data_IF_402460896855
#
_entry.id   IF_402460896855
#
_cell.length_a   1.000
_cell.length_b   1.000
_cell.length_c   1.000
_cell.angle_alpha   90.00
_cell.angle_beta   90.00
_cell.angle_gamma   90.00
#
_symmetry.space_group_name_H-M   'P 1'
#
loop_
_entity.id
_entity.type
_entity.pdbx_description
1 polymer ?
#
# COMPACT_ATOMS: atom_id res chain seq x y z
N UNK A 1 16.88 -20.80 -7.50
CA UNK A 1 16.44 -19.81 -6.56
C UNK A 1 15.55 -18.97 -7.30
N UNK A 2 14.39 -18.49 -6.40
CA UNK A 2 13.75 -17.33 -6.96
C UNK A 2 14.25 -16.33 -7.06
N UNK A 3 13.85 -15.69 -8.35
CA UNK A 3 14.70 -14.39 -7.80
C UNK A 3 14.00 -13.27 -7.41
N UNK A 4 13.98 -12.94 -6.09
CA UNK A 4 12.98 -12.44 -4.97
C UNK A 4 13.11 -11.06 -6.37
N UNK A 5 13.94 -10.23 -6.14
CA UNK A 5 13.88 -8.85 -6.64
C UNK A 5 12.93 -9.12 -7.88
N UNK A 6 13.06 -9.73 -8.46
CA UNK A 6 11.77 -9.96 -10.18
C UNK A 6 10.64 -9.72 -9.45
N UNK A 7 10.44 -11.14 -8.65
CA UNK A 7 8.96 -10.88 -7.99
C UNK A 7 8.70 -9.77 -7.37
N UNK A 8 9.36 -8.73 -6.84
CA UNK A 8 9.32 -7.78 -5.41
C UNK A 8 8.68 -6.92 -6.60
N UNK A 9 9.76 -6.61 -8.07
CA UNK A 9 9.08 -5.80 -8.91
C UNK A 9 8.10 -6.00 -9.49
N UNK A 10 7.76 -6.71 -9.66
CA UNK A 10 6.40 -7.54 -11.11
C UNK A 10 5.40 -7.60 -9.62
N UNK A 11 5.18 -8.03 -8.30
CA UNK A 11 4.19 -7.72 -7.92
C UNK A 11 4.12 -6.38 -7.52
N UNK A 12 4.73 -5.77 -6.99
CA UNK A 12 4.94 -4.03 -6.78
C UNK A 12 4.30 -3.42 -8.30
N UNK A 13 4.58 -3.36 -9.20
CA UNK A 13 3.95 -3.20 -10.58
C UNK A 13 2.65 -3.22 -10.83
N UNK A 14 2.71 -4.29 -10.87
CA UNK A 14 1.18 -4.83 -11.28
C UNK A 14 0.02 -4.37 -9.80
N UNK A 15 0.86 -4.58 -8.73
CA UNK A 15 0.35 -3.78 -7.50
C UNK A 15 -0.05 -2.28 -7.63
N UNK A 16 0.48 -1.69 -8.04
CA UNK A 16 0.41 -0.26 -8.14
C UNK A 16 -0.69 0.06 -9.02
N UNK A 17 -0.60 -0.51 -10.75
CA UNK A 17 -2.17 -0.62 -11.61
C UNK A 17 -2.98 -1.33 -11.27
N UNK A 18 -3.34 -1.66 -10.47
CA UNK A 18 -4.32 -2.34 -9.81
C UNK A 18 -4.88 -1.29 -8.59
N UNK A 19 -4.12 -0.86 -7.57
CA UNK A 19 -4.27 0.01 -6.52
C UNK A 19 -4.57 1.36 -6.92
N UNK A 20 -4.35 1.83 -8.58
CA UNK A 20 -4.41 3.06 -8.84
C UNK A 20 -5.86 3.00 -9.77
N UNK A 21 -6.17 2.16 -10.63
CA UNK A 21 -7.79 1.66 -10.98
C UNK A 21 -8.35 1.84 -9.83
N UNK A 22 -8.84 0.66 -8.80
CA UNK A 22 -9.42 0.92 -7.32
C UNK A 22 -9.71 1.99 -6.80
N UNK A 23 -8.23 3.02 -6.49
CA UNK A 23 -9.18 4.51 -5.99
C UNK A 23 -9.35 5.16 -6.90
N UNK A 24 -9.17 4.93 -8.19
CA UNK A 24 -9.95 6.34 -9.30
C UNK A 24 -11.51 5.68 -8.86
N UNK A 25 -12.00 4.72 -8.76
CA UNK A 25 -13.32 3.94 -9.01
C UNK A 25 -13.68 4.13 -7.93
N UNK A 26 -12.96 4.28 -7.02
CA UNK A 26 -13.47 4.62 -5.04
C UNK A 26 -13.37 6.42 -5.20
N UNK A 27 -12.73 7.35 -5.77
CA UNK A 27 -12.78 8.31 -5.87
C UNK A 27 -13.92 9.13 -6.39
N UNK A 28 -14.39 7.99 -7.68
CA UNK A 28 -15.82 8.63 -8.72
C UNK A 28 -17.05 8.22 -8.11
N UNK A 29 -17.06 7.35 -7.30
CA UNK A 29 -18.32 6.38 -6.52
C UNK A 29 -18.46 6.85 -5.50
N UNK A 30 -17.34 7.81 -4.58
CA UNK A 30 -17.49 8.40 -3.40
C UNK A 30 -17.11 8.99 -2.96
N UNK A 31 -17.53 10.68 -2.93
CA UNK A 31 -16.45 11.80 -2.95
C UNK A 31 -16.35 12.07 -1.41
N UNK A 32 -17.07 11.18 -0.40
CA UNK A 32 -16.89 11.05 1.05
C UNK A 32 -16.62 9.97 1.52
N UNK A 33 -15.74 9.27 1.45
CA UNK A 33 -14.71 8.27 2.00
C UNK A 33 -14.68 8.47 3.34
N UNK A 34 -14.53 7.86 4.11
CA UNK A 34 -14.05 7.92 5.46
C UNK A 34 -13.11 6.63 5.74
N UNK A 35 -11.79 7.61 5.40
CA UNK A 35 -10.69 6.73 5.58
C UNK A 35 -10.00 5.61 6.42
N UNK A 36 -11.03 5.43 7.84
CA UNK A 36 -10.59 5.40 8.98
C UNK A 36 -10.81 3.50 9.01
N UNK A 37 -10.86 3.23 8.00
CA UNK A 37 -11.07 1.36 7.85
C UNK A 37 -9.85 0.89 7.33
N UNK A 38 -8.61 2.17 6.14
CA UNK A 38 -7.97 1.24 5.77
C UNK A 38 -6.34 1.59 6.34
N UNK A 39 -6.78 2.20 7.79
CA UNK A 39 -5.19 2.88 8.69
C UNK A 39 -4.68 1.30 9.22
N UNK A 40 -4.79 0.00 8.52
CA UNK A 40 -4.51 -1.26 9.06
C UNK A 40 -2.71 -1.62 8.36
N UNK A 41 -2.27 -0.80 7.63
CA UNK A 41 -1.11 -1.02 6.84
C UNK A 41 -0.05 0.06 7.16
N UNK A 42 0.51 -0.10 8.52
CA UNK A 42 1.64 0.68 8.32
C UNK A 42 3.03 -0.53 7.67
N UNK A 43 3.92 0.59 7.57
CA UNK A 43 5.32 -0.50 6.73
C UNK A 43 5.67 -1.22 7.58
N UNK A 44 5.78 -0.95 8.73
CA UNK A 44 6.13 -2.16 9.94
C UNK A 44 5.43 -3.34 9.69
N UNK A 45 4.13 -3.74 9.32
CA UNK A 45 2.74 -4.27 8.99
C UNK A 45 3.58 -4.93 7.95
N UNK A 46 4.19 -4.26 7.02
CA UNK A 46 4.55 -4.89 5.23
C UNK A 46 5.64 -5.34 5.56
N UNK A 47 6.33 -4.95 6.57
CA UNK A 47 7.87 -5.66 6.23
C UNK A 47 7.69 -7.05 7.20
N UNK A 48 6.50 -7.44 8.62
CA UNK A 48 6.61 -8.41 9.24
C UNK A 48 5.71 -9.09 7.89
N UNK A 49 4.64 -9.00 7.11
CA UNK A 49 4.01 -9.73 6.29
C UNK A 49 5.20 -10.70 5.27
N UNK A 50 5.90 -9.11 4.41
CA UNK A 50 7.27 -9.72 3.84
C UNK A 50 7.83 -11.15 4.53
N UNK A 51 8.45 -10.47 5.59
CA UNK A 51 9.45 -11.77 6.33
C UNK A 51 8.77 -12.68 6.02
N UNK A 52 7.44 -13.42 7.03
CA UNK A 52 6.91 -14.64 6.73
C UNK A 52 6.50 -15.13 5.52
N UNK A 53 6.16 -14.06 4.57
CA UNK A 53 5.49 -14.65 3.38
C UNK A 53 6.33 -15.17 2.67
N UNK A 54 8.38 -14.49 2.88
CA UNK A 54 9.65 -15.10 2.27
C UNK A 54 9.69 -16.56 2.63
N UNK A 55 9.83 -16.41 4.34
CA UNK A 55 9.71 -17.63 5.27
C UNK A 55 9.03 -18.96 5.04
N UNK A 56 7.59 -18.98 4.77
CA UNK A 56 6.90 -19.89 4.67
C UNK A 56 6.31 -20.22 3.45
N UNK A 57 6.31 -19.40 2.19
CA UNK A 57 5.80 -19.74 0.88
C UNK A 57 6.93 -20.21 0.07
N UNK A 58 7.09 -21.11 0.06
CA UNK A 58 8.17 -22.08 -0.92
C UNK A 58 7.58 -21.91 -2.45
N UNK A 59 6.45 -22.40 -2.68
CA UNK A 59 5.77 -21.95 -3.99
C UNK A 59 5.63 -20.40 -4.82
N UNK A 60 6.72 -20.24 -6.00
CA UNK A 60 6.63 -18.93 -6.67
C UNK A 60 5.66 -18.30 -6.83
N UNK A 61 4.74 -19.33 -7.17
CA UNK A 61 2.95 -18.30 -7.59
C UNK A 61 2.40 -18.05 -6.53
N UNK A 62 2.52 -18.60 -5.28
CA UNK A 62 1.52 -18.26 -4.31
C UNK A 62 2.64 -17.49 -3.31
N UNK A 63 3.69 -16.99 -3.51
CA UNK A 63 4.30 -16.37 -3.46
C UNK A 63 4.63 -15.21 -4.33
N UNK A 64 4.31 -14.79 -5.53
CA UNK A 64 3.76 -14.05 -6.08
C UNK A 64 2.49 -13.05 -5.85
N UNK A 65 1.39 -13.96 -5.21
CA UNK A 65 0.25 -13.73 -5.42
C UNK A 65 -0.31 -13.10 -4.39
N UNK A 66 0.55 -13.18 -3.09
CA UNK A 66 0.99 -13.17 -1.78
C UNK A 66 1.41 -11.69 -1.67
N UNK A 67 2.55 -11.14 -2.35
CA UNK A 67 2.89 -9.94 -2.50
C UNK A 67 2.18 -9.35 -3.61
N UNK A 68 1.93 -9.46 -4.41
CA UNK A 68 0.82 -8.91 -5.52
C UNK A 68 -0.70 -8.37 -4.56
N UNK A 69 -1.10 -8.98 -3.18
CA UNK A 69 -2.19 -8.85 -2.57
C UNK A 69 -1.45 -8.04 -1.37
N UNK A 70 -0.50 -8.27 -0.91
CA UNK A 70 0.45 -6.52 -0.34
C UNK A 70 0.26 -5.97 -0.82
N UNK A 71 1.06 -5.54 -2.03
CA UNK A 71 1.35 -4.23 -2.61
C UNK A 71 0.03 -3.58 -3.13
N UNK A 72 -1.23 -4.32 -3.47
CA UNK A 72 -2.50 -3.40 -3.55
C UNK A 72 -2.77 -3.11 -2.52
N UNK A 73 -3.23 -3.73 -1.50
CA UNK A 73 -3.72 -3.26 0.08
C UNK A 73 -2.73 -1.77 0.42
N UNK A 74 -1.41 -2.10 0.46
CA UNK A 74 -0.35 -1.03 0.95
C UNK A 74 -0.56 0.19 0.11
N UNK A 75 -0.37 0.02 -1.32
CA UNK A 75 -0.89 1.15 -2.32
C UNK A 75 -1.82 1.94 -2.45
N UNK A 76 -2.95 0.97 -2.29
CA UNK A 76 -4.38 1.46 -2.21
C UNK A 76 -4.69 2.30 -0.57
N UNK A 77 -4.03 1.61 0.39
CA UNK A 77 -4.04 3.07 1.49
C UNK A 77 -3.36 4.21 1.34
N UNK A 78 -2.11 4.32 0.80
CA UNK A 78 -1.25 5.26 0.80
C UNK A 78 -2.17 6.12 -0.08
N UNK A 79 -2.22 5.88 -1.24
CA UNK A 79 -2.92 6.92 -2.43
C UNK A 79 -4.18 7.63 -1.92
N UNK A 80 -5.03 6.84 -1.18
CA UNK A 80 -6.38 7.24 -0.36
C UNK A 80 -6.51 7.99 1.06
N UNK A 81 -4.95 7.73 1.82
CA UNK A 81 -4.57 8.52 2.31
C UNK A 81 -3.93 9.71 2.12
N UNK A 82 -3.63 9.93 1.02
CA UNK A 82 -3.13 10.88 0.88
C UNK A 82 -3.94 11.77 0.06
N UNK A 83 -5.10 11.29 -0.77
CA UNK A 83 -6.24 11.95 -1.57
C UNK A 83 -7.19 12.88 -0.82
N UNK A 84 -7.67 11.82 0.74
CA UNK A 84 -8.33 12.49 1.58
C UNK A 84 -7.84 12.63 2.66
N UNK A 85 -6.64 13.01 3.03
CA UNK A 85 -5.59 14.17 3.53
C UNK A 85 -6.36 15.93 2.62
N UNK A 86 -6.40 15.64 1.74
CA UNK A 86 -7.42 16.90 1.02
C UNK A 86 -8.08 17.65 1.96
N UNK A 87 -7.84 19.33 2.56
CA UNK A 87 -8.60 19.87 3.41
C UNK A 87 -10.48 19.68 2.52
N UNK A 88 -11.58 19.38 3.00
CA UNK A 88 -13.22 18.76 2.81
C UNK A 88 -13.34 19.99 1.86
N UNK A 89 -12.96 20.98 2.46
CA UNK A 89 -13.46 22.50 1.77
C UNK A 89 -13.18 22.78 0.25
N UNK A 90 -12.08 22.09 -0.47
CA UNK A 90 -11.35 21.85 -1.79
C UNK A 90 -12.20 21.01 -1.94
N UNK A 91 -12.73 20.06 -1.60
CA UNK A 91 -13.09 19.11 -2.36
C UNK A 91 -14.63 19.67 -2.80
N UNK A 92 -15.49 20.43 -1.73
CA UNK A 92 -16.63 20.93 -1.94
C UNK A 92 -16.47 22.07 -3.15
N UNK A 93 -15.83 22.81 -2.81
CA UNK A 93 -15.10 23.94 -3.90
C UNK A 93 -15.43 23.17 -5.27
N UNK A 94 -14.71 21.99 -5.96
CA UNK A 94 -14.21 21.60 -6.78
C UNK A 94 -15.59 21.10 -7.46
N UNK A 95 -15.67 20.70 -6.37
CA UNK A 95 -17.41 20.25 -6.93
C UNK A 95 -18.83 21.01 -7.12
N UNK A 96 -18.57 22.44 -6.81
CA UNK A 96 -19.47 23.08 -7.16
C UNK A 96 -19.08 24.20 -8.05
N UNK A 97 -18.08 24.22 -8.64
CA UNK A 97 -17.23 24.98 -9.69
C UNK A 97 -18.07 24.16 -10.82
N UNK A 98 -18.98 22.98 -10.92
CA UNK A 98 -19.15 22.47 -11.88
C UNK A 98 -18.88 21.40 -12.73
N UNK A 99 -17.73 20.69 -12.27
CA UNK A 99 -16.82 19.75 -12.53
C UNK A 99 -17.49 18.18 -12.26
N UNK A 100 -17.49 17.60 -13.23
CA UNK A 100 -17.87 16.47 -13.43
C UNK A 100 -16.75 16.05 -12.20
N UNK A 101 -17.69 14.79 -11.91
CA UNK A 101 -16.68 13.59 -10.53
C UNK A 101 -15.44 12.80 -10.92
N UNK A 102 -15.81 13.03 -12.26
CA UNK A 102 -14.80 12.33 -13.08
C UNK A 102 -13.31 13.18 -13.61
N UNK A 103 -13.60 14.65 -13.46
CA UNK A 103 -12.63 15.22 -13.60
C UNK A 103 -11.95 15.80 -12.01
N UNK A 104 -12.80 15.51 -11.09
CA UNK A 104 -12.29 15.84 -9.85
C UNK A 104 -11.54 14.45 -9.33
N UNK A 105 -11.95 13.29 -9.92
CA UNK A 105 -10.79 12.05 -9.67
C UNK A 105 -9.47 12.05 -9.93
N UNK A 106 -9.39 12.18 -11.61
CA UNK A 106 -8.67 12.74 -12.24
C UNK A 106 -7.59 13.49 -12.09
N UNK A 107 -7.82 14.63 -11.37
CA UNK A 107 -7.01 15.98 -10.45
C UNK A 107 -6.70 15.25 -9.45
N UNK A 108 -7.50 14.41 -9.12
CA UNK A 108 -6.98 14.08 -7.48
C UNK A 108 -5.70 13.47 -8.03
N UNK A 109 -5.83 12.65 -8.35
CA UNK A 109 -4.54 11.33 -8.81
C UNK A 109 -3.43 12.00 -9.59
N UNK A 110 -3.74 12.83 -10.69
CA UNK A 110 -2.76 13.56 -10.70
C UNK A 110 -1.84 14.25 -10.12
N UNK A 111 -2.53 14.87 -9.34
CA UNK A 111 -1.96 15.94 -7.96
C UNK A 111 -0.80 14.73 -7.02
N UNK A 112 -0.98 13.97 -6.91
CA UNK A 112 -1.02 12.57 -5.99
C UNK A 112 0.28 11.91 -6.44
N UNK A 113 0.67 11.73 -7.89
CA UNK A 113 1.42 10.80 -8.92
C UNK A 113 2.86 10.85 -8.66
N UNK A 114 3.23 12.03 -7.88
CA UNK A 114 4.96 12.06 -7.19
C UNK A 114 4.88 11.21 -5.81
N UNK A 115 4.21 11.80 -4.83
CA UNK A 115 4.20 10.81 -4.03
C UNK A 115 3.74 9.02 -4.02
N UNK A 116 2.39 8.55 -5.05
CA UNK A 116 2.94 7.32 -5.46
C UNK A 116 3.32 6.57 -5.80
N UNK A 117 4.39 7.22 -6.80
CA UNK A 117 6.03 7.02 -6.88
C UNK A 117 6.94 6.63 -5.97
N UNK A 118 6.61 7.30 -4.88
CA UNK A 118 7.62 7.46 -3.94
C UNK A 118 7.10 6.22 -3.02
N UNK A 119 5.64 5.81 -3.03
CA UNK A 119 5.23 4.92 -1.84
C UNK A 119 6.01 3.43 -2.61
N UNK A 120 5.74 3.68 -4.30
CA UNK A 120 6.54 2.31 -4.92
C UNK A 120 7.38 2.08 -4.52
N UNK A 121 9.00 2.91 -4.85
CA UNK A 121 9.88 2.76 -4.17
C UNK A 121 10.11 2.45 -2.73
N UNK A 122 9.65 2.57 -1.90
CA UNK A 122 9.07 2.45 -0.31
C UNK A 122 8.99 1.22 0.00
N UNK A 123 7.62 0.93 -0.72
CA UNK A 123 7.32 -0.64 -0.61
C UNK A 123 8.22 -1.76 -1.07
N UNK A 124 8.78 -1.35 -2.38
CA UNK A 124 10.10 -2.05 -3.45
C UNK A 124 11.04 -2.17 -2.17
N UNK A 125 11.81 -1.24 -1.58
CA UNK A 125 13.11 -1.40 -0.09
C UNK A 125 12.27 -2.08 0.75
N UNK A 126 11.37 -2.00 1.40
CA UNK A 126 10.51 -2.85 2.39
C UNK A 126 10.82 -4.54 1.82
N UNK A 127 10.24 -4.74 0.83
CA UNK A 127 10.14 -6.15 0.39
C UNK A 127 12.02 -6.96 0.10
N UNK A 128 12.70 -6.00 0.12
CA UNK A 128 13.99 -6.33 -0.65
C UNK A 128 14.35 -6.65 0.78
N UNK A 129 14.41 -5.82 1.62
CA UNK A 129 14.89 -5.89 3.45
C UNK A 129 14.11 -7.04 4.20
N UNK A 130 12.80 -7.20 3.59
CA UNK A 130 12.21 -8.37 4.25
C UNK A 130 12.61 -9.78 3.49
N UNK A 131 13.48 -9.97 2.38
CA UNK A 131 13.73 -11.08 1.85
C UNK A 131 15.06 -11.57 2.62
N UNK A 132 16.27 -10.11 2.69
CA UNK A 132 16.91 -10.28 3.25
C UNK A 132 17.17 -10.95 4.55
N UNK A 133 16.10 -10.50 5.60
CA UNK A 133 15.80 -10.67 6.71
C UNK A 133 15.44 -11.90 7.05
N UNK A 134 14.57 -12.78 5.91
CA UNK A 134 13.68 -13.77 5.86
C UNK A 134 14.87 -14.65 5.76
N UNK A 135 15.91 -14.58 5.54
CA UNK A 135 17.50 -15.48 5.50
C UNK A 135 18.03 -15.27 6.83
N UNK A 136 18.04 -15.07 7.21
CA UNK A 136 18.49 -14.73 9.16
C UNK A 136 17.59 -16.39 9.94
N UNK A 137 18.37 -16.60 10.67
CA UNK A 137 18.22 -17.57 11.70
C UNK A 137 16.85 -17.37 12.69
N UNK A 138 16.81 -16.29 12.91
CA UNK A 138 15.28 -16.02 13.95
C UNK A 138 14.41 -15.02 12.69
N UNK A 139 14.35 -15.61 11.57
CA UNK A 139 13.51 -14.75 10.56
C UNK A 139 11.94 -14.45 11.04
N UNK A 140 11.32 -16.16 11.69
CA UNK A 140 10.14 -16.41 11.97
C UNK A 140 10.14 -15.11 13.48
N UNK A 141 10.73 -15.06 14.24
CA UNK A 141 10.75 -14.30 15.41
C UNK A 141 10.25 -12.95 15.28
N UNK A 142 11.87 -12.92 14.25
CA UNK A 142 11.24 -10.71 13.45
C UNK A 142 10.30 -10.37 13.08
N UNK A 143 9.73 -11.79 12.14
CA UNK A 143 8.41 -11.22 11.39
C UNK A 143 7.10 -11.08 12.40
N UNK A 144 6.87 -12.43 13.93
CA UNK A 144 6.06 -12.14 14.64
C UNK A 144 5.80 -10.59 15.40
N UNK A 145 7.25 -10.00 15.50
CA UNK A 145 7.50 -8.88 16.74
C UNK A 145 7.27 -8.15 15.95
N UNK A 146 7.60 -7.91 13.91
CA UNK A 146 7.18 -6.65 13.43
C UNK A 146 5.55 -6.52 13.62
N UNK A 147 5.38 -7.51 13.18
CA UNK A 147 3.35 -7.89 12.96
C UNK A 147 3.11 -7.04 14.70
N UNK A 148 3.12 -7.59 15.76
CA UNK A 148 3.27 -6.60 16.97
C UNK A 148 3.26 -5.70 17.10
N UNK A 149 4.59 -4.82 16.70
CA UNK A 149 5.04 -3.19 16.63
C UNK A 149 4.03 -2.70 16.02
N UNK A 150 3.79 -2.74 14.46
CA UNK A 150 2.94 -2.52 13.50
C UNK A 150 1.34 -2.69 14.51
N UNK A 151 0.49 -3.81 14.80
CA UNK A 151 -0.37 -3.32 15.46
C UNK A 151 -0.62 -2.28 16.19
N UNK A 152 0.27 -2.43 17.31
CA UNK A 152 0.43 -1.13 18.55
C UNK A 152 0.48 -0.31 18.00
N UNK A 153 1.53 0.38 17.24
CA UNK A 153 2.07 1.73 16.45
C UNK A 153 0.53 2.19 15.82
N UNK A 154 -0.83 1.61 15.26
CA UNK A 154 -1.87 1.50 14.49
C UNK A 154 -2.94 1.92 15.97
N UNK A 155 -3.20 1.09 17.20
CA UNK A 155 -4.20 1.30 18.21
C UNK A 155 -3.38 2.38 18.75
N UNK A 156 -2.13 3.02 18.75
CA UNK A 156 -2.01 4.23 19.18
C UNK A 156 -1.67 5.38 18.06
N UNK A 157 -2.70 5.25 17.18
CA UNK A 157 -2.73 6.57 16.28
C UNK A 157 -1.11 7.30 15.71
N UNK A 158 -0.08 6.83 15.83
CA UNK A 158 1.34 7.34 15.85
C UNK A 158 1.53 6.99 14.36
N UNK A 159 1.21 7.04 13.49
CA UNK A 159 0.96 6.77 12.21
C UNK A 159 1.16 8.01 11.03
#
# INVERSE_FOLDING_TARGET
MINAFLISLISGALGLLISVLTVFFIVISNSFFKYNTFRFFNEIMVLGFGILGWYFISSGILCFLFFLLISTLYQIYRIIREIYSIDVRFRILVLALGKDRFEYSLFSIKRVRKRIIGSFFKLLVILIASYAISQSLHAMLVGVISLLVGVILIFLKLD
#
